data_IF_697136815702
#
_entry.id   IF_697136815702
#
_cell.length_a   1.000
_cell.length_b   1.000
_cell.length_c   1.000
_cell.angle_alpha   90.00
_cell.angle_beta   90.00
_cell.angle_gamma   90.00
#
_symmetry.space_group_name_H-M   'P 1'
#
loop_
_entity.id
_entity.type
_entity.pdbx_description
1 polymer ?
#
# COMPACT_ATOMS: atom_id res chain seq x y z
N UNK A 1 16.50 18.26 8.37
CA UNK A 1 17.23 18.07 7.46
C UNK A 1 16.86 17.09 6.59
N UNK A 2 15.38 17.06 5.75
CA UNK A 2 15.21 16.35 4.47
C UNK A 2 16.06 16.24 3.23
N UNK A 3 16.83 15.15 2.96
CA UNK A 3 17.71 15.11 1.77
C UNK A 3 16.60 14.51 0.84
N UNK A 4 16.26 16.14 -0.09
CA UNK A 4 15.37 14.94 -1.65
C UNK A 4 16.85 14.85 -2.78
N UNK A 5 17.38 13.28 -2.62
CA UNK A 5 17.81 12.89 -3.51
C UNK A 5 17.22 13.36 -4.81
N UNK A 6 17.36 13.78 -5.81
CA UNK A 6 16.29 13.68 -7.19
C UNK A 6 17.67 12.47 -8.26
N UNK A 7 17.26 11.62 -8.54
CA UNK A 7 17.38 10.47 -9.88
C UNK A 7 16.60 10.39 -10.58
N UNK A 8 16.95 10.98 -12.00
CA UNK A 8 16.18 10.99 -13.14
C UNK A 8 15.73 10.05 -13.46
N UNK A 9 14.28 9.22 -13.87
CA UNK A 9 14.03 8.61 -14.84
C UNK A 9 14.20 8.59 -15.57
N UNK A 10 15.33 7.94 -16.65
CA UNK A 10 15.32 8.03 -18.15
C UNK A 10 15.01 6.51 -18.57
N UNK A 11 14.07 6.36 -18.98
CA UNK A 11 13.69 5.31 -20.23
C UNK A 11 14.48 4.01 -20.17
N UNK A 12 13.81 2.72 -19.72
CA UNK A 12 13.99 1.46 -20.53
C UNK A 12 12.58 0.93 -20.79
N UNK A 13 12.54 1.03 -21.92
CA UNK A 13 11.11 0.16 -21.61
C UNK A 13 11.84 -1.57 -22.12
N UNK A 14 11.56 -2.19 -20.86
CA UNK A 14 10.98 -3.70 -20.92
C UNK A 14 9.82 -4.12 -20.96
N UNK A 15 9.93 -4.22 -22.14
CA UNK A 15 7.89 -4.53 -22.55
C UNK A 15 7.77 -6.04 -22.20
N UNK A 16 7.02 -6.30 -21.56
CA UNK A 16 6.48 -7.77 -21.03
C UNK A 16 5.67 -6.97 -19.60
N UNK A 17 5.19 -6.06 -19.29
CA UNK A 17 4.18 -5.74 -18.32
C UNK A 17 2.92 -5.06 -19.14
N UNK A 18 1.48 -4.97 -18.83
CA UNK A 18 0.79 -4.68 -19.81
C UNK A 18 0.63 -3.04 -19.66
N UNK A 19 0.50 -2.25 -20.34
CA UNK A 19 0.30 -0.77 -20.69
C UNK A 19 -0.43 -0.17 -20.10
N UNK A 20 -1.36 -1.49 -20.04
CA UNK A 20 -2.61 -0.44 -18.83
C UNK A 20 -2.49 0.69 -17.88
N UNK A 21 -2.87 1.58 -18.06
CA UNK A 21 -3.30 2.16 -16.60
C UNK A 21 -4.60 2.24 -15.89
N UNK A 22 -5.09 0.95 -16.28
CA UNK A 22 -6.24 -0.14 -15.60
C UNK A 22 -5.48 -1.08 -14.86
N UNK A 23 -4.88 -1.60 -15.01
CA UNK A 23 -3.93 -2.84 -13.91
C UNK A 23 -3.70 -2.36 -12.75
N UNK A 24 -4.45 -2.97 -12.19
CA UNK A 24 -4.58 -2.92 -10.26
C UNK A 24 -3.19 -2.77 -9.75
N UNK A 25 -2.34 -1.55 -9.14
CA UNK A 25 -1.31 -1.99 -8.90
C UNK A 25 -1.34 -2.06 -7.02
N UNK A 26 -0.21 -3.39 -6.67
CA UNK A 26 -0.39 -3.64 -5.67
C UNK A 26 0.42 -2.83 -4.27
N UNK A 27 0.07 -2.42 -3.41
CA UNK A 27 0.97 -1.89 -1.99
C UNK A 27 1.09 -2.19 -1.10
N UNK A 28 2.02 -2.36 -0.52
CA UNK A 28 2.34 -2.44 1.00
C UNK A 28 1.76 -1.60 1.80
N UNK A 29 1.19 -1.65 2.98
CA UNK A 29 0.51 -0.39 3.75
C UNK A 29 1.06 -0.48 5.18
N UNK A 30 2.41 -0.28 5.83
CA UNK A 30 2.05 -0.14 7.17
C UNK A 30 1.86 0.74 7.67
N UNK A 31 0.58 0.32 9.12
CA UNK A 31 0.11 1.26 9.67
C UNK A 31 0.58 0.79 11.33
N UNK A 32 1.39 2.47 11.94
CA UNK A 32 1.59 1.94 12.94
C UNK A 32 0.66 1.98 13.92
N UNK A 33 -0.01 1.91 14.48
CA UNK A 33 -0.98 2.45 15.90
C UNK A 33 -0.95 3.51 16.42
N UNK A 34 -2.02 4.40 16.99
CA UNK A 34 -1.63 5.28 18.18
C UNK A 34 -1.92 4.49 19.36
N UNK A 35 -1.12 4.40 20.36
CA UNK A 35 -1.21 3.37 21.58
C UNK A 35 -2.66 4.01 22.28
N UNK A 36 -3.10 5.20 22.60
CA UNK A 36 -4.09 5.53 23.16
C UNK A 36 -5.20 5.25 22.19
N UNK A 37 -5.29 5.08 20.87
CA UNK A 37 -6.59 5.08 20.30
C UNK A 37 -6.53 3.60 19.34
N UNK A 38 -5.80 2.51 19.70
CA UNK A 38 -6.11 1.19 19.11
C UNK A 38 -7.52 -0.04 19.77
N UNK A 39 -8.42 0.72 20.79
CA UNK A 39 -9.23 0.33 20.99
C UNK A 39 -10.67 0.81 20.38
N UNK A 40 -10.54 2.02 20.41
CA UNK A 40 -11.11 2.83 19.15
C UNK A 40 -11.19 3.03 17.64
N UNK A 41 -9.77 2.78 16.90
CA UNK A 41 -9.68 1.92 15.83
C UNK A 41 -10.47 0.83 16.07
N UNK A 42 -10.50 -0.33 16.44
CA UNK A 42 -11.06 -1.50 16.66
C UNK A 42 -12.30 -1.57 16.34
N UNK A 43 -13.10 -0.56 17.10
CA UNK A 43 -14.55 -0.35 17.40
C UNK A 43 -15.24 0.81 16.49
N UNK A 44 -14.37 1.16 15.58
CA UNK A 44 -14.60 2.24 14.30
C UNK A 44 -14.53 0.95 13.22
N UNK A 45 -13.55 0.17 13.44
CA UNK A 45 -13.97 -1.17 12.09
C UNK A 45 -14.49 -1.79 12.14
N UNK A 46 -15.15 -2.38 13.51
CA UNK A 46 -16.09 -2.89 13.67
C UNK A 46 -17.50 -2.46 13.44
N UNK A 47 -17.57 -1.25 13.24
CA UNK A 47 -18.73 -0.48 13.27
C UNK A 47 -19.32 -0.11 11.70
N UNK A 48 -17.52 0.24 11.61
CA UNK A 48 -17.79 0.73 9.67
C UNK A 48 -16.86 0.12 8.59
N UNK A 49 -16.52 -0.90 8.84
CA UNK A 49 -15.72 -1.68 8.18
C UNK A 49 -14.50 -0.60 7.80
N UNK A 50 -13.79 -1.17 6.55
CA UNK A 50 -12.72 -0.36 6.51
C UNK A 50 -12.85 0.88 5.69
N UNK A 51 -13.92 1.24 5.10
CA UNK A 51 -14.46 2.48 4.67
C UNK A 51 -13.86 2.79 3.48
N UNK A 52 -13.76 1.67 2.49
CA UNK A 52 -12.80 1.52 1.20
C UNK A 52 -13.41 2.44 0.12
N UNK A 53 -12.44 3.37 -0.41
CA UNK A 53 -13.02 4.31 -1.27
C UNK A 53 -13.22 3.14 -2.90
N UNK A 54 -14.13 3.27 -3.57
CA UNK A 54 -14.03 3.00 -5.48
C UNK A 54 -12.72 2.54 -5.57
N UNK A 55 -12.77 1.75 -6.14
CA UNK A 55 -11.44 1.25 -7.15
C UNK A 55 -10.03 1.09 -5.69
N UNK A 56 -10.40 0.58 -4.04
CA UNK A 56 -9.37 0.24 -4.00
C UNK A 56 -9.55 -1.11 -2.86
N UNK A 57 -9.25 -1.86 -3.08
CA UNK A 57 -9.33 -3.50 -2.39
C UNK A 57 -8.15 -3.67 -1.57
N UNK A 58 -9.05 -4.58 -0.63
CA UNK A 58 -8.08 -5.25 0.21
C UNK A 58 -7.93 -6.79 -0.35
N UNK A 59 -6.32 -6.69 0.09
CA UNK A 59 -6.07 -8.66 -0.12
C UNK A 59 -5.76 -9.32 1.21
N UNK A 60 -5.28 -8.64 2.31
CA UNK A 60 -4.95 -9.25 3.29
C UNK A 60 -4.01 -8.09 4.09
N UNK A 61 -4.14 -8.44 5.67
CA UNK A 61 -3.48 -8.03 6.84
C UNK A 61 -3.00 -9.37 7.91
N UNK A 62 -1.53 -8.61 8.24
CA UNK A 62 -1.24 -9.23 9.22
C UNK A 62 -0.86 -8.07 11.02
N UNK A 63 -0.89 -8.45 11.99
CA UNK A 63 -1.17 -7.49 12.83
C UNK A 63 0.12 -8.02 13.66
N UNK A 64 1.29 -7.16 14.34
CA UNK A 64 2.27 -8.02 14.82
C UNK A 64 1.61 -8.18 16.55
N UNK A 65 2.48 -9.10 17.40
CA UNK A 65 1.90 -9.77 18.77
C UNK A 65 1.47 -8.54 19.89
N UNK A 66 2.14 -7.41 19.59
CA UNK A 66 1.47 -6.09 20.78
C UNK A 66 0.66 -5.75 20.10
N UNK A 67 0.02 -5.87 18.80
CA UNK A 67 -1.31 -4.63 18.40
C UNK A 67 -0.79 -3.51 17.99
N UNK A 68 0.53 -2.71 18.04
CA UNK A 68 0.76 -1.80 17.35
C UNK A 68 1.04 -1.76 16.19
N UNK A 69 1.47 -2.22 15.23
CA UNK A 69 1.42 -1.99 13.99
C UNK A 69 0.89 -3.33 12.86
N UNK A 70 0.12 -2.72 11.66
CA UNK A 70 -0.72 -3.53 11.01
C UNK A 70 0.43 -3.39 9.91
N UNK A 71 0.28 -5.04 8.90
CA UNK A 71 0.63 -4.66 7.32
C UNK A 71 -0.30 -5.42 7.05
N UNK A 72 -0.74 -4.66 6.09
CA UNK A 72 -1.47 -4.64 5.07
C UNK A 72 -1.16 -4.46 3.55
N UNK A 73 -1.63 -5.61 2.40
CA UNK A 73 -1.58 -5.35 1.21
C UNK A 73 -3.01 -5.31 0.67
N UNK A 74 -2.90 -4.44 -0.36
CA UNK A 74 -3.78 -3.86 -0.90
C UNK A 74 -3.92 -3.15 -2.59
N UNK A 75 -4.73 -3.55 -2.93
CA UNK A 75 -4.86 -2.71 -4.70
C UNK A 75 -5.66 -1.65 -4.85
N UNK A 76 -4.70 -0.59 -5.75
CA UNK A 76 -5.40 0.44 -5.70
C UNK A 76 -4.96 0.95 -7.26
N UNK A 77 -5.68 1.73 -8.05
CA UNK A 77 -5.43 2.63 -9.26
C UNK A 77 -3.82 3.59 -8.96
N UNK A 78 -3.61 4.31 -8.13
CA UNK A 78 -3.21 5.00 -8.20
C UNK A 78 -2.42 5.04 -6.72
N UNK A 79 -1.57 5.52 -5.83
CA UNK A 79 -1.08 6.01 -4.56
C UNK A 79 -1.69 7.11 -4.10
N UNK A 80 -2.65 8.05 -4.88
CA UNK A 80 -3.27 8.71 -4.93
C UNK A 80 -4.38 8.76 -4.20
N UNK A 81 -5.23 7.69 -4.26
CA UNK A 81 -6.07 7.04 -4.21
C UNK A 81 -6.42 6.78 -2.72
N UNK A 82 -4.86 5.97 -2.34
CA UNK A 82 -4.77 5.62 -1.16
C UNK A 82 -4.25 6.61 -0.06
N UNK A 83 -3.53 7.66 -1.05
CA UNK A 83 -3.85 8.98 0.53
C UNK A 83 -5.08 9.95 0.57
N UNK A 84 -6.39 9.25 0.35
CA UNK A 84 -7.72 9.63 0.47
C UNK A 84 -8.25 9.05 1.11
N UNK A 85 -8.00 7.74 1.46
CA UNK A 85 -8.19 6.53 2.69
C UNK A 85 -7.69 6.61 3.74
N UNK A 86 -6.31 6.44 4.05
CA UNK A 86 -5.02 6.88 4.94
C UNK A 86 -5.82 8.35 5.68
N UNK A 87 -6.03 9.44 5.10
CA UNK A 87 -6.42 10.75 6.07
C UNK A 87 -8.18 10.22 6.78
N UNK A 88 -8.42 9.27 6.14
CA UNK A 88 -10.15 8.76 6.96
C UNK A 88 -9.61 8.24 8.46
N UNK A 89 -8.28 8.29 8.52
CA UNK A 89 -7.77 7.03 9.54
C UNK A 89 -6.42 7.47 10.21
N UNK A 90 -6.09 8.40 10.11
CA UNK A 90 -5.01 9.27 10.14
C UNK A 90 -5.01 9.50 11.97
N UNK A 91 -6.10 9.95 12.59
CA UNK A 91 -6.61 9.98 14.25
C UNK A 91 -6.12 9.02 14.51
N UNK A 92 -6.07 7.87 13.49
CA UNK A 92 -6.09 6.68 14.83
C UNK A 92 -4.03 5.87 14.46
N UNK A 93 -3.95 6.09 13.44
CA UNK A 93 -2.27 5.65 13.31
C UNK A 93 -1.75 6.44 12.19
N UNK A 94 -0.10 5.82 12.22
CA UNK A 94 0.78 6.99 10.92
C UNK A 94 0.66 5.62 9.97
N UNK A 95 1.03 6.31 8.61
CA UNK A 95 0.84 5.32 7.68
C UNK A 95 2.26 4.94 6.53
N UNK A 96 2.68 4.15 6.33
CA UNK A 96 3.73 3.95 5.65
C UNK A 96 3.08 2.90 4.23
N UNK A 97 2.99 3.76 3.08
CA UNK A 97 2.42 3.48 1.52
C UNK A 97 3.74 2.72 0.67
N UNK A 98 3.77 1.70 0.10
CA UNK A 98 5.06 0.99 -0.57
C UNK A 98 4.81 0.45 -2.08
N UNK A 99 4.79 1.21 -3.23
CA UNK A 99 4.55 0.17 -4.06
C UNK A 99 5.68 -1.18 -4.09
N UNK A 100 4.87 -2.30 -4.41
CA UNK A 100 5.57 -3.60 -4.67
C UNK A 100 4.80 -4.54 -5.41
N UNK A 101 5.67 -5.54 -5.75
CA UNK A 101 5.29 -6.21 -7.19
C UNK A 101 5.78 -7.89 -6.42
N UNK A 102 4.95 -8.87 -6.93
CA UNK A 102 5.08 -10.31 -6.51
C UNK A 102 5.76 -10.59 -6.39
N UNK A 103 6.47 -11.73 -6.51
CA UNK A 103 8.22 -12.43 -6.10
C UNK A 103 7.70 -12.77 -7.97
N UNK A 104 6.69 -13.50 -8.59
CA UNK A 104 7.22 -13.82 -10.24
C UNK A 104 7.54 -12.71 -10.48
N UNK A 105 6.80 -11.31 -11.26
CA UNK A 105 7.13 -10.05 -11.47
C UNK A 105 9.03 -9.84 -11.15
N UNK A 106 8.70 -9.82 -9.49
CA UNK A 106 10.43 -9.66 -9.64
C UNK A 106 11.45 -9.87 -10.35
N UNK A 107 11.08 -11.76 -10.09
CA UNK A 107 12.19 -12.80 -10.98
C UNK A 107 12.29 -12.24 -12.17
N UNK A 108 11.29 -11.88 -12.65
CA UNK A 108 11.20 -11.62 -14.48
C UNK A 108 11.82 -10.50 -14.72
N UNK A 109 11.82 -9.19 -13.66
CA UNK A 109 12.46 -7.83 -14.00
C UNK A 109 14.13 -8.05 -13.37
N UNK A 110 14.50 -9.25 -12.63
CA UNK A 110 15.86 -9.49 -12.58
C UNK A 110 16.16 -10.10 -13.42
N UNK A 111 15.85 -11.50 -14.42
CA UNK A 111 16.31 -12.05 -14.54
C UNK A 111 16.25 -12.11 -15.97
N UNK A 112 15.62 -10.80 -16.17
CA UNK A 112 15.22 -10.59 -17.70
C UNK A 112 14.57 -11.75 -18.64
N UNK A 113 13.85 -12.80 -18.18
CA UNK A 113 12.86 -14.04 -18.59
C UNK A 113 11.48 -13.51 -18.53
N UNK A 114 11.01 -13.07 -19.79
CA UNK A 114 9.68 -13.12 -19.70
C UNK A 114 9.22 -14.72 -19.77
N UNK A 115 7.98 -14.82 -19.07
CA UNK A 115 7.30 -16.46 -18.82
C UNK A 115 6.46 -16.31 -19.88
#
# INVERSE_FOLDING_TARGET
MARTCSAGYSSLEARGVSNNKDDPMTFMIIEHFHPQRVKALYERLDREGRILPPGINYLNSWIDESVSTCYQVMEAPSLEQLSAWTKRWEDYADFEIIPVIDSQTAKARVLGKSF
#
